data_IF_561698600591
#
_entry.id   IF_561698600591
#
_cell.length_a   1.000
_cell.length_b   1.000
_cell.length_c   1.000
_cell.angle_alpha   90.00
_cell.angle_beta   90.00
_cell.angle_gamma   90.00
#
_symmetry.space_group_name_H-M   'P 1'
#
loop_
_entity.id
_entity.type
_entity.pdbx_description
1 polymer ?
#
# COMPACT_ATOMS: atom_id res chain seq x y z
N UNK A 1 -18.01 33.13 -0.93
CA UNK A 1 -16.94 32.99 -1.47
C UNK A 1 -16.31 31.25 -1.59
N UNK A 2 -17.08 30.49 -1.93
CA UNK A 2 -16.86 29.29 -2.66
C UNK A 2 -15.21 28.87 -2.99
N UNK A 3 -14.42 28.02 -2.08
CA UNK A 3 -13.21 28.14 -2.79
C UNK A 3 -13.58 26.92 -3.32
N UNK A 4 -13.68 26.90 -4.91
CA UNK A 4 -13.47 26.48 -5.49
C UNK A 4 -11.97 25.29 -5.37
N UNK A 5 -12.77 24.03 -4.79
CA UNK A 5 -11.60 22.76 -4.02
C UNK A 5 -10.61 22.50 -5.20
N UNK A 6 -9.39 23.18 -5.24
CA UNK A 6 -8.22 22.21 -6.20
C UNK A 6 -8.04 21.33 -6.01
N UNK A 7 -7.64 20.54 -6.57
CA UNK A 7 -6.78 19.32 -7.09
C UNK A 7 -5.54 19.92 -6.43
N UNK A 8 -4.97 19.35 -5.25
CA UNK A 8 -3.56 19.75 -5.13
C UNK A 8 -2.87 18.76 -5.63
N UNK A 9 -1.66 19.49 -5.91
CA UNK A 9 -0.38 18.87 -6.95
C UNK A 9 0.46 17.81 -5.65
N UNK A 10 1.14 17.01 -6.25
CA UNK A 10 2.60 16.50 -5.41
C UNK A 10 3.15 17.37 -4.60
N UNK A 11 3.59 18.14 -5.24
CA UNK A 11 4.34 18.89 -4.37
C UNK A 11 3.77 20.07 -3.22
N UNK A 12 2.37 19.97 -3.56
CA UNK A 12 2.17 20.76 -2.24
C UNK A 12 1.37 19.74 -1.03
N UNK A 13 0.84 18.34 -1.86
CA UNK A 13 0.96 17.51 -0.74
C UNK A 13 1.93 16.88 0.07
N UNK A 14 3.16 16.78 -0.31
CA UNK A 14 4.46 16.98 0.03
C UNK A 14 5.07 18.24 1.11
N UNK A 15 4.59 19.14 0.59
CA UNK A 15 4.75 20.17 1.60
C UNK A 15 4.01 20.19 2.60
N UNK A 16 2.96 20.02 2.64
CA UNK A 16 1.69 19.72 3.73
C UNK A 16 2.32 18.62 4.85
N UNK A 17 2.71 17.70 4.01
CA UNK A 17 2.97 16.20 4.60
C UNK A 17 4.38 16.84 5.77
N UNK A 18 5.39 17.64 5.23
CA UNK A 18 6.52 18.06 5.66
C UNK A 18 5.97 18.89 7.21
N UNK A 19 5.05 20.11 6.68
CA UNK A 19 4.38 20.93 7.15
C UNK A 19 3.98 20.18 9.26
N UNK A 20 2.92 19.40 8.42
CA UNK A 20 2.58 18.98 9.32
C UNK A 20 3.36 17.61 10.25
N UNK A 21 4.25 17.04 10.02
CA UNK A 21 4.86 16.43 10.78
C UNK A 21 5.85 17.50 11.84
N UNK A 22 6.50 18.68 11.35
CA UNK A 22 6.77 19.61 12.25
C UNK A 22 6.48 19.53 13.72
N UNK A 23 7.55 19.38 14.68
CA UNK A 23 7.10 19.38 16.08
C UNK A 23 6.46 18.19 16.67
N UNK A 24 6.16 16.87 15.42
CA UNK A 24 5.90 15.45 15.85
C UNK A 24 6.62 14.43 15.42
N UNK A 25 7.70 14.92 14.58
CA UNK A 25 8.68 13.68 14.16
C UNK A 25 9.04 12.41 15.36
N UNK A 26 9.21 13.30 16.82
CA UNK A 26 9.35 12.13 17.29
C UNK A 26 8.37 11.08 17.32
N UNK A 27 7.20 11.41 17.94
CA UNK A 27 5.84 10.37 17.52
C UNK A 27 5.73 9.81 16.94
N UNK A 28 5.84 10.35 15.24
CA UNK A 28 5.91 9.64 13.63
C UNK A 28 6.63 8.36 13.96
N UNK A 29 8.06 8.82 14.33
CA UNK A 29 9.19 7.41 14.46
C UNK A 29 8.96 6.60 15.05
N UNK A 30 8.58 7.23 16.50
CA UNK A 30 7.98 5.70 17.27
C UNK A 30 6.93 5.20 16.95
N UNK A 31 5.82 5.52 16.24
CA UNK A 31 5.02 4.41 15.44
C UNK A 31 5.46 3.68 14.48
N UNK A 32 6.36 4.19 13.67
CA UNK A 32 7.13 3.73 12.57
C UNK A 32 7.95 2.27 13.24
N UNK A 33 8.59 2.62 14.57
CA UNK A 33 9.65 1.38 14.63
C UNK A 33 8.89 0.56 15.82
N UNK A 34 7.64 1.03 16.26
CA UNK A 34 6.88 -0.27 17.10
C UNK A 34 6.15 -0.89 16.18
N UNK A 35 5.16 -0.49 14.51
CA UNK A 35 4.78 -0.94 14.00
C UNK A 35 5.71 -1.90 13.01
N UNK A 36 7.17 -1.02 13.19
CA UNK A 36 8.68 -2.12 12.40
C UNK A 36 8.52 -3.78 13.30
N UNK A 37 8.66 -3.34 14.53
CA UNK A 37 8.72 -4.20 15.72
C UNK A 37 8.19 -5.24 15.26
N UNK A 38 6.90 -5.08 15.75
CA UNK A 38 5.48 -6.23 15.34
C UNK A 38 5.49 -6.37 13.94
N UNK A 39 6.06 -5.78 12.87
CA UNK A 39 6.18 -6.46 11.19
C UNK A 39 7.51 -7.59 11.40
N UNK A 40 8.24 -6.58 11.77
CA UNK A 40 9.34 -8.14 12.50
C UNK A 40 9.18 -9.54 12.68
N UNK A 41 8.48 -9.47 14.00
CA UNK A 41 8.12 -10.68 14.56
C UNK A 41 7.41 -11.58 13.80
N UNK A 42 6.55 -10.56 13.08
CA UNK A 42 5.37 -11.62 11.94
C UNK A 42 7.02 -12.07 10.60
N UNK A 43 7.81 -11.58 10.36
CA UNK A 43 9.35 -11.15 9.04
C UNK A 43 9.61 -13.28 9.15
N UNK A 44 9.63 -14.15 10.69
CA UNK A 44 10.23 -15.17 10.31
C UNK A 44 8.98 -16.25 10.09
N UNK A 45 9.34 -17.12 8.99
CA UNK A 45 8.33 -18.16 8.44
C UNK A 45 8.11 -19.31 9.91
N UNK A 46 7.04 -18.97 10.52
CA UNK A 46 6.60 -20.11 11.47
C UNK A 46 5.88 -21.41 10.65
N UNK A 47 6.06 -22.38 10.90
CA UNK A 47 5.35 -23.30 10.59
C UNK A 47 4.01 -23.96 11.39
N UNK A 48 2.73 -23.79 10.67
CA UNK A 48 1.26 -23.83 12.29
C UNK A 48 0.81 -22.71 11.78
N UNK A 49 0.09 -23.13 12.81
CA UNK A 49 -1.21 -22.11 13.08
C UNK A 49 -0.93 -20.59 13.28
N UNK A 50 0.42 -20.27 13.62
CA UNK A 50 1.42 -18.93 14.26
C UNK A 50 0.80 -18.08 12.88
N UNK A 51 0.83 -18.55 11.05
CA UNK A 51 0.75 -17.69 9.81
C UNK A 51 -0.64 -17.24 10.15
N UNK A 52 -1.91 -18.20 10.44
CA UNK A 52 -3.18 -17.59 10.73
C UNK A 52 -3.16 -16.67 11.62
N UNK A 53 -3.15 -16.83 12.68
CA UNK A 53 -2.32 -15.50 13.55
C UNK A 53 -1.93 -13.97 13.24
N UNK A 54 -0.81 -14.43 12.63
CA UNK A 54 -0.46 -13.11 11.62
C UNK A 54 -0.99 -12.41 10.94
N UNK A 55 -1.78 -13.19 10.08
CA UNK A 55 -2.17 -12.53 8.81
C UNK A 55 -3.84 -11.64 9.62
N UNK A 56 -4.18 -12.42 11.26
CA UNK A 56 -5.42 -11.53 11.93
C UNK A 56 -4.85 -10.57 12.27
N UNK A 57 -4.33 -10.08 13.14
CA UNK A 57 -3.41 -9.00 13.67
C UNK A 57 -2.97 -8.32 12.75
N UNK A 58 -2.63 -8.15 11.81
CA UNK A 58 -1.75 -7.51 10.55
C UNK A 58 -2.85 -6.44 10.27
N UNK A 59 -3.96 -7.23 10.33
CA UNK A 59 -5.31 -6.11 9.54
C UNK A 59 -5.29 -5.00 10.18
N UNK A 60 -5.57 -5.46 12.10
CA UNK A 60 -6.26 -4.16 12.83
C UNK A 60 -5.02 -3.55 12.80
N UNK A 61 -3.60 -3.68 13.10
CA UNK A 61 -2.58 -2.99 12.88
C UNK A 61 -2.16 -1.93 11.74
N UNK A 62 -2.85 -2.46 10.59
CA UNK A 62 -2.61 -1.80 9.09
C UNK A 62 -3.60 -1.06 9.46
N UNK A 63 -4.97 -1.22 9.70
CA UNK A 63 -6.08 0.12 9.88
C UNK A 63 -5.79 0.87 11.29
N UNK A 64 -5.07 0.98 12.06
CA UNK A 64 -4.87 1.58 13.34
C UNK A 64 -3.15 2.44 12.50
N UNK A 65 -2.66 1.47 11.95
CA UNK A 65 -1.43 2.72 11.40
C UNK A 65 -2.00 3.56 10.24
N UNK A 66 -3.10 3.68 9.59
CA UNK A 66 -3.23 4.47 8.83
C UNK A 66 -3.96 5.66 9.02
N UNK A 67 -4.81 5.40 10.25
CA UNK A 67 -5.16 6.27 11.51
C UNK A 67 -4.58 7.13 12.19
N UNK A 68 -3.10 6.66 12.21
CA UNK A 68 -2.37 7.78 13.02
C UNK A 68 -2.26 8.52 11.70
N UNK A 69 -1.38 8.37 10.34
CA UNK A 69 -1.50 9.21 9.55
C UNK A 69 -2.49 10.16 9.16
N UNK A 70 -3.67 9.96 9.28
CA UNK A 70 -4.94 10.62 8.55
C UNK A 70 -5.08 11.37 9.84
N UNK A 71 -4.42 11.51 11.23
CA UNK A 71 -4.78 12.28 12.44
C UNK A 71 -3.62 13.18 12.35
N UNK A 72 -2.24 12.73 11.89
CA UNK A 72 -1.35 13.62 11.57
C UNK A 72 -1.75 14.69 10.41
N UNK A 73 -2.31 14.06 9.47
CA UNK A 73 -3.10 14.84 8.36
C UNK A 73 -3.71 15.89 8.65
N UNK A 74 -4.85 15.47 9.94
CA UNK A 74 -5.54 16.45 10.25
C UNK A 74 -5.16 17.56 11.33
N UNK A 75 -3.83 17.45 11.23
CA UNK A 75 -3.15 18.30 12.65
C UNK A 75 -3.81 18.15 13.72
N UNK A 76 -4.56 17.02 14.47
CA UNK A 76 -5.14 16.30 15.22
C UNK A 76 -3.61 15.76 16.51
N UNK A 77 -4.46 16.01 17.64
CA UNK A 77 -3.45 14.99 18.46
C UNK A 77 -3.77 13.33 18.05
N UNK A 78 -2.27 13.00 18.04
CA UNK A 78 -2.32 11.34 17.61
C UNK A 78 -1.39 10.56 18.80
N UNK A 79 -1.49 9.82 19.14
CA UNK A 79 -0.76 8.95 20.30
C UNK A 79 -0.77 7.42 19.69
N UNK A 80 0.40 6.90 20.45
CA UNK A 80 0.89 5.61 20.42
C UNK A 80 -0.26 4.94 20.64
N UNK A 81 -1.49 5.00 21.23
CA UNK A 81 -2.74 4.37 21.44
C UNK A 81 -3.34 4.33 19.96
N UNK A 82 -3.26 5.24 18.98
CA UNK A 82 -3.90 5.52 18.04
C UNK A 82 -3.74 4.23 17.19
N UNK A 83 -2.37 3.51 17.14
CA UNK A 83 -2.22 2.60 16.53
C UNK A 83 -2.53 1.03 16.98
N UNK A 84 -3.34 1.06 18.12
CA UNK A 84 -4.13 0.21 17.83
C UNK A 84 -5.48 0.33 18.20
N UNK A 85 -6.17 1.59 17.65
CA UNK A 85 -6.89 1.82 17.37
C UNK A 85 -7.95 0.94 15.86
N UNK A 86 -7.48 0.01 15.70
CA UNK A 86 -7.88 -0.57 14.69
C UNK A 86 -8.59 -2.11 15.01
N UNK A 87 -8.04 -2.63 16.54
CA UNK A 87 -8.67 -3.37 17.34
C UNK A 87 -10.19 -3.57 17.71
N UNK A 88 -10.51 -2.09 18.05
CA UNK A 88 -12.01 -2.00 18.13
C UNK A 88 -12.47 -2.29 16.99
N UNK A 89 -11.99 -2.16 15.66
CA UNK A 89 -13.02 -2.33 14.59
C UNK A 89 -12.39 -3.62 14.35
N UNK A 90 -12.17 -4.86 14.66
CA UNK A 90 -11.24 -5.64 14.25
C UNK A 90 -11.57 -6.82 12.82
N UNK A 91 -13.10 -7.17 13.29
CA UNK A 91 -14.05 -7.75 12.51
C UNK A 91 -13.85 -6.88 11.07
N UNK A 92 -13.85 -5.88 10.72
CA UNK A 92 -13.79 -5.05 9.33
C UNK A 92 -12.36 -4.74 9.12
N UNK A 93 -11.57 -4.39 9.73
CA UNK A 93 -10.01 -4.86 9.70
C UNK A 93 -9.96 -5.52 8.97
N UNK A 94 -10.15 -6.93 9.27
CA UNK A 94 -9.51 -8.63 9.29
C UNK A 94 -10.04 -8.77 7.70
N UNK A 95 -11.67 -8.68 7.57
CA UNK A 95 -12.28 -8.69 6.17
C UNK A 95 -11.75 -7.47 5.31
N UNK A 96 -11.32 -6.29 5.62
CA UNK A 96 -11.35 -5.48 4.46
C UNK A 96 -9.73 -6.11 4.15
N UNK A 97 -8.54 -6.45 5.14
CA UNK A 97 -7.52 -7.07 4.33
C UNK A 97 -7.13 -7.75 3.89
N UNK A 98 -8.18 -9.13 3.87
CA UNK A 98 -8.80 -10.04 3.47
C UNK A 98 -9.16 -10.04 2.19
N UNK A 99 -10.36 -9.21 1.82
CA UNK A 99 -11.25 -8.82 0.77
C UNK A 99 -10.01 -8.00 -0.50
N UNK A 100 -9.27 -6.85 0.19
CA UNK A 100 -8.16 -6.12 -0.26
C UNK A 100 -6.86 -7.22 -0.72
N UNK A 101 -6.71 -8.15 -0.27
CA UNK A 101 -5.84 -9.07 -0.39
C UNK A 101 -5.63 -10.34 -1.75
N UNK A 102 -7.06 -11.22 -1.18
CA UNK A 102 -7.55 -11.76 -2.64
C UNK A 102 -7.76 -11.31 -3.78
N UNK A 103 -8.82 -9.56 -3.58
CA UNK A 103 -8.54 -9.17 -4.95
C UNK A 103 -7.33 -8.27 -5.77
N UNK A 104 -6.39 -8.02 -5.36
CA UNK A 104 -4.62 -7.79 -5.47
C UNK A 104 -4.77 -9.18 -5.62
N UNK A 105 -4.68 -10.39 -5.23
CA UNK A 105 -3.91 -11.28 -5.76
C UNK A 105 -4.77 -12.27 -6.80
N UNK A 106 -5.64 -11.66 -7.20
CA UNK A 106 -6.71 -12.19 -8.21
C UNK A 106 -6.10 -11.94 -9.53
N UNK A 107 -5.44 -10.16 -9.39
CA UNK A 107 -5.07 -9.51 -10.30
C UNK A 107 -3.44 -10.06 -10.60
N UNK A 108 -2.63 -10.39 -9.50
CA UNK A 108 -1.60 -10.91 -9.69
C UNK A 108 -1.54 -12.33 -10.35
N UNK A 109 -2.66 -13.03 -10.56
CA UNK A 109 -2.50 -14.72 -10.77
C UNK A 109 -2.79 -14.86 -12.14
N UNK A 110 -3.13 -13.09 -12.86
CA UNK A 110 -2.41 -12.89 -14.34
C UNK A 110 -0.79 -13.26 -14.84
N UNK A 111 -0.39 -12.53 -14.18
CA UNK A 111 1.08 -12.47 -14.11
C UNK A 111 1.90 -13.91 -13.71
N UNK A 112 0.89 -14.56 -12.46
CA UNK A 112 1.67 -16.16 -12.53
C UNK A 112 1.90 -17.05 -13.85
N UNK A 113 1.26 -16.91 -14.61
CA UNK A 113 0.65 -17.66 -15.94
C UNK A 113 1.74 -17.97 -16.92
N UNK A 114 2.47 -16.17 -17.19
CA UNK A 114 3.70 -17.18 -17.54
C UNK A 114 4.69 -17.16 -17.77
N UNK A 115 4.88 -16.17 -16.29
CA UNK A 115 6.19 -16.84 -15.12
C UNK A 115 5.93 -18.33 -14.97
N UNK A 116 5.38 -18.96 -14.48
CA UNK A 116 5.36 -20.55 -14.54
C UNK A 116 5.59 -21.06 -15.72
N UNK A 117 5.19 -20.66 -16.71
CA UNK A 117 5.59 -21.04 -18.35
C UNK A 117 6.80 -20.89 -18.62
N UNK A 118 7.85 -19.29 -18.39
CA UNK A 118 9.21 -19.18 -18.53
C UNK A 118 10.02 -21.01 -17.34
N UNK A 119 9.38 -20.68 -16.17
CA UNK A 119 10.24 -21.20 -15.22
C UNK A 119 10.30 -23.04 -15.74
N UNK A 120 8.88 -23.39 -16.33
CA UNK A 120 8.86 -25.13 -16.50
C UNK A 120 9.84 -25.31 -18.07
N UNK A 121 9.97 -24.07 -18.83
CA UNK A 121 10.53 -24.39 -20.03
C UNK A 121 12.14 -24.04 -19.40
N UNK A 122 12.42 -23.03 -19.08
CA UNK A 122 13.98 -23.50 -18.37
C UNK A 122 14.45 -24.41 -17.55
N UNK A 123 13.70 -24.15 -16.61
CA UNK A 123 13.80 -25.86 -16.18
C UNK A 123 14.38 -26.67 -16.84
N UNK A 124 13.62 -27.06 -18.07
CA UNK A 124 13.52 -28.18 -19.36
C UNK A 124 14.66 -28.29 -19.73
N UNK A 125 14.88 -26.68 -20.76
CA UNK A 125 16.32 -27.02 -21.26
C UNK A 125 17.67 -26.43 -20.49
N UNK A 126 17.53 -26.05 -19.71
CA UNK A 126 18.49 -25.62 -18.49
C UNK A 126 18.88 -24.19 -19.25
N UNK A 127 19.74 -23.29 -18.90
CA UNK A 127 20.39 -21.66 -18.62
C UNK A 127 20.94 -22.07 -20.47
N UNK A 128 21.78 -23.09 -20.67
CA UNK A 128 22.62 -23.02 -21.88
C UNK A 128 21.67 -24.19 -23.38
N UNK A 129 21.22 -24.75 -22.79
CA UNK A 129 19.92 -25.06 -24.00
C UNK A 129 19.05 -23.00 -24.66
N UNK A 130 18.98 -22.21 -23.59
CA UNK A 130 18.48 -21.24 -23.72
C UNK A 130 19.75 -20.40 -24.66
N UNK A 131 20.64 -20.81 -24.26
CA UNK A 131 21.67 -19.56 -24.75
C UNK A 131 22.13 -20.25 -26.23
N UNK A 132 22.23 -21.27 -26.48
CA UNK A 132 21.99 -21.68 -27.86
C UNK A 132 20.62 -21.81 -28.97
N UNK A 133 19.22 -22.08 -28.56
CA UNK A 133 18.53 -21.87 -29.24
C UNK A 133 17.91 -20.89 -29.52
N UNK A 134 17.92 -20.06 -30.75
CA UNK A 134 17.28 -18.87 -30.81
C UNK A 134 15.81 -18.63 -31.22
N UNK A 135 15.60 -19.78 -31.25
CA UNK A 135 13.68 -19.79 -30.95
C UNK A 135 13.08 -19.73 -29.98
N UNK A 136 13.94 -20.60 -28.46
CA UNK A 136 13.70 -20.40 -27.43
C UNK A 136 13.91 -19.30 -26.78
N UNK A 137 14.92 -18.32 -27.22
CA UNK A 137 15.48 -16.91 -26.36
C UNK A 137 14.20 -15.94 -27.02
N UNK A 138 13.62 -16.01 -28.34
CA UNK A 138 12.87 -15.37 -29.11
C UNK A 138 11.35 -15.17 -28.47
N UNK A 139 10.76 -16.52 -27.76
CA UNK A 139 9.68 -17.02 -26.86
C UNK A 139 10.13 -16.41 -25.54
N UNK A 140 11.21 -16.59 -25.25
CA UNK A 140 11.41 -16.06 -23.26
C UNK A 140 11.35 -14.64 -23.59
N UNK A 141 11.92 -13.94 -24.55
CA UNK A 141 11.47 -12.75 -24.57
C UNK A 141 10.38 -11.96 -24.55
N UNK A 142 9.05 -13.26 -25.78
CA UNK A 142 7.82 -12.34 -25.71
C UNK A 142 7.32 -12.97 -24.05
N UNK A 143 7.91 -13.68 -23.70
CA UNK A 143 6.65 -14.01 -22.26
C UNK A 143 7.42 -13.13 -21.06
N UNK A 144 8.65 -12.89 -21.46
CA UNK A 144 9.04 -11.29 -20.40
C UNK A 144 8.25 -10.23 -20.54
N UNK A 145 8.08 -10.29 -21.78
CA UNK A 145 7.34 -8.59 -22.20
C UNK A 145 5.84 -8.93 -21.75
N UNK A 146 5.20 -10.16 -22.14
CA UNK A 146 3.58 -10.64 -22.02
C UNK A 146 3.70 -10.16 -19.77
N UNK A 147 4.78 -11.29 -18.99
CA UNK A 147 5.05 -11.03 -17.83
C UNK A 147 4.55 -9.50 -17.50
N UNK A 148 5.64 -8.42 -18.11
CA UNK A 148 5.91 -7.03 -17.71
C UNK A 148 4.46 -6.25 -17.80
N UNK A 149 3.33 -6.59 -18.93
CA UNK A 149 2.09 -6.21 -19.41
C UNK A 149 1.66 -6.65 -18.63
N UNK A 150 1.27 -7.67 -17.49
CA UNK A 150 0.43 -8.50 -17.01
C UNK A 150 0.65 -7.88 -15.71
N UNK A 151 1.91 -7.75 -14.96
CA UNK A 151 1.67 -6.92 -13.90
C UNK A 151 0.72 -5.13 -14.09
N UNK A 152 0.94 -4.88 -14.70
CA UNK A 152 0.21 -3.50 -14.88
C UNK A 152 -1.06 -3.76 -13.85
N UNK A 153 -1.83 -4.47 -14.74
CA UNK A 153 -3.15 -4.33 -13.72
C UNK A 153 -3.47 -5.00 -12.57
N UNK A 154 -2.05 -5.38 -11.65
CA UNK A 154 -1.71 -5.76 -10.72
C UNK A 154 -1.77 -4.56 -9.99
N UNK A 155 -0.76 -3.37 -10.61
CA UNK A 155 -0.19 -2.22 -9.94
C UNK A 155 -1.69 -1.30 -9.91
N UNK A 156 -2.05 -1.37 -11.10
CA UNK A 156 -3.42 -0.74 -10.90
C UNK A 156 -4.54 -1.17 -9.93
N UNK A 157 -4.62 -2.07 -9.74
CA UNK A 157 -5.39 -3.25 -8.41
C UNK A 157 -5.22 -2.09 -7.69
N UNK A 158 -3.95 -2.35 -7.13
CA UNK A 158 -3.35 -1.62 -5.23
C UNK A 158 -3.74 0.09 -5.37
N UNK A 159 -4.07 0.70 -6.27
CA UNK A 159 -3.62 2.04 -6.45
C UNK A 159 -5.79 2.34 -6.26
N UNK A 160 -6.67 1.17 -7.07
CA UNK A 160 -7.86 1.47 -6.72
C UNK A 160 -8.40 1.46 -5.65
N UNK A 161 -7.70 0.34 -4.68
CA UNK A 161 -7.93 0.01 -3.28
C UNK A 161 -6.97 0.86 -2.40
N UNK A 162 -6.52 1.23 -2.48
CA UNK A 162 -5.41 2.46 -2.30
C UNK A 162 -5.89 3.58 -1.32
N UNK A 163 -7.19 3.93 -1.10
CA UNK A 163 -7.80 3.97 0.08
C UNK A 163 -9.06 3.83 1.03
N UNK A 164 -9.12 2.37 1.08
CA UNK A 164 -10.25 2.08 1.88
C UNK A 164 -9.70 1.57 2.99
N UNK A 165 -8.46 1.53 3.82
CA UNK A 165 -8.25 1.72 5.00
C UNK A 165 -8.79 3.16 5.50
N UNK A 166 -8.56 4.03 4.84
CA UNK A 166 -8.89 5.79 5.39
C UNK A 166 -10.24 6.06 5.03
N UNK A 167 -10.96 5.18 4.30
CA UNK A 167 -12.30 5.03 4.70
C UNK A 167 -13.22 4.33 5.63
N UNK A 168 -12.88 3.63 5.66
CA UNK A 168 -12.95 2.37 6.87
C UNK A 168 -12.73 3.23 8.34
N UNK A 169 -11.86 3.76 8.28
CA UNK A 169 -11.31 4.49 9.77
C UNK A 169 -12.30 5.87 9.85
N UNK A 170 -13.15 6.23 8.68
CA UNK A 170 -13.46 7.65 9.06
C UNK A 170 -15.14 7.44 8.83
N UNK A 171 -15.73 5.98 8.38
CA UNK A 171 -17.09 5.52 8.42
C UNK A 171 -16.99 4.00 8.95
N UNK A 172 -16.32 4.02 10.14
CA UNK A 172 -16.39 2.17 11.34
C UNK A 172 -17.86 1.56 10.73
N UNK A 173 -18.51 2.13 10.79
CA UNK A 173 -20.09 1.53 10.23
C UNK A 173 -20.12 1.22 8.91
N UNK A 174 -19.70 1.58 7.81
CA UNK A 174 -19.53 0.70 6.77
C UNK A 174 -18.73 -0.82 7.17
N UNK A 175 -19.77 -1.20 5.75
CA UNK A 175 -18.49 -3.07 5.58
C UNK A 175 -17.57 -2.59 5.09
N UNK A 176 -16.68 -3.78 5.37
CA UNK A 176 -15.20 -3.89 5.04
C UNK A 176 -15.26 -3.76 3.20
N UNK A 177 -16.23 -4.53 2.16
CA UNK A 177 -16.57 -4.49 1.13
C UNK A 177 -16.83 -2.69 0.70
N UNK A 178 -17.42 -2.39 1.23
CA UNK A 178 -18.37 -0.98 1.02
C UNK A 178 -17.45 -0.01 0.98
N UNK A 179 -16.45 -0.13 1.88
CA UNK A 179 -15.05 0.62 1.92
C UNK A 179 -14.47 0.86 0.55
N UNK A 180 -14.49 -1.15 0.03
CA UNK A 180 -13.48 -1.15 -1.07
C UNK A 180 -14.15 -0.80 -2.37
N UNK A 181 -15.50 -0.27 -2.46
CA UNK A 181 -16.40 0.10 -3.50
C UNK A 181 -15.90 1.22 -3.40
N UNK A 182 -16.32 2.23 -2.66
CA UNK A 182 -15.93 3.76 -2.11
C UNK A 182 -14.89 3.75 -2.50
N UNK A 183 -13.37 3.48 -2.12
CA UNK A 183 -12.07 3.68 -2.24
C UNK A 183 -11.96 3.19 -4.55
N UNK A 184 -12.73 2.29 -4.87
CA UNK A 184 -12.94 2.24 -6.27
C UNK A 184 -13.53 3.29 -6.53
N UNK A 185 -14.80 4.16 -6.54
CA UNK A 185 -14.90 5.26 -6.87
C UNK A 185 -14.17 6.28 -6.80
N UNK A 186 -14.23 6.44 -5.15
CA UNK A 186 -13.15 7.78 -5.24
C UNK A 186 -11.53 7.90 -6.18
N UNK A 187 -10.72 6.63 -6.31
CA UNK A 187 -10.01 6.50 -7.11
C UNK A 187 -9.92 6.60 -8.61
N UNK A 188 -11.24 6.63 -9.00
CA UNK A 188 -11.39 6.65 -10.89
C UNK A 188 -11.08 8.07 -10.95
N UNK A 189 -10.35 8.27 -12.29
CA UNK A 189 -9.55 9.49 -12.59
C UNK A 189 -8.39 9.66 -11.63
N UNK A 190 -8.51 8.98 -10.52
CA UNK A 190 -7.12 9.94 -9.17
C UNK A 190 -5.75 8.42 -9.34
N UNK A 191 -5.86 7.53 -10.13
CA UNK A 191 -4.83 6.76 -10.04
C UNK A 191 -3.22 7.18 -10.43
N UNK A 192 -3.89 8.02 -11.56
CA UNK A 192 -2.26 8.34 -11.81
C UNK A 192 -2.09 9.69 -11.21
N UNK A 193 -2.84 10.43 -9.83
CA UNK A 193 -2.07 11.30 -9.44
C UNK A 193 -1.67 10.48 -7.89
N UNK A 194 -2.06 9.38 -7.62
CA UNK A 194 -1.12 8.96 -6.43
C UNK A 194 -0.39 8.09 -7.45
N UNK A 195 0.24 7.81 -8.00
CA UNK A 195 1.36 6.94 -8.75
C UNK A 195 2.48 7.88 -8.86
N UNK A 196 1.88 9.59 -9.59
CA UNK A 196 2.63 10.42 -9.90
C UNK A 196 2.98 10.82 -8.03
N UNK A 197 2.32 10.93 -6.97
CA UNK A 197 2.91 11.29 -5.40
C UNK A 197 3.73 10.28 -5.29
N UNK A 198 3.82 8.79 -5.43
CA UNK A 198 4.64 8.27 -5.10
C UNK A 198 5.92 7.78 -5.67
N UNK A 199 5.90 8.39 -6.94
CA UNK A 199 6.77 8.65 -7.93
C UNK A 199 8.07 9.47 -7.82
N UNK A 200 7.33 10.61 -6.74
CA UNK A 200 8.52 11.52 -6.08
C UNK A 200 8.90 10.69 -5.05
N UNK A 201 8.91 10.12 -4.19
CA UNK A 201 9.58 9.44 -3.39
C UNK A 201 10.36 8.34 -3.49
N UNK A 202 10.17 8.00 -5.02
CA UNK A 202 10.88 6.51 -5.55
C UNK A 202 12.65 6.48 -5.91
N UNK A 203 12.87 8.07 -5.54
CA UNK A 203 14.79 8.05 -5.37
C UNK A 203 14.95 7.85 -4.01
N UNK A 204 14.36 8.42 -2.70
CA UNK A 204 14.73 7.84 -1.50
C UNK A 204 15.10 6.39 -1.87
N UNK A 205 13.46 5.62 -1.98
CA UNK A 205 13.56 4.43 -1.89
C UNK A 205 14.28 3.63 -2.34
N UNK A 206 14.55 4.26 -3.97
CA UNK A 206 15.94 3.34 -4.15
C UNK A 206 17.23 3.47 -3.19
N UNK A 207 17.62 4.86 -2.88
CA UNK A 207 18.98 5.20 -2.75
C UNK A 207 19.31 4.44 -0.95
N UNK A 208 18.17 4.13 -0.30
CA UNK A 208 18.26 3.16 0.75
C UNK A 208 18.13 1.60 0.32
N UNK A 209 17.71 1.04 -0.41
CA UNK A 209 17.61 -0.45 -1.10
C UNK A 209 18.79 -0.83 -2.02
N UNK A 210 19.71 -0.06 -2.55
CA UNK A 210 20.72 0.25 -3.64
C UNK A 210 21.84 -0.75 -2.75
N UNK A 211 22.56 0.56 -1.56
CA UNK A 211 23.33 -0.43 -0.84
C UNK A 211 22.86 -1.99 -0.50
N UNK A 212 21.52 -2.68 -0.17
CA UNK A 212 21.93 -3.80 0.33
C UNK A 212 21.54 -4.76 -0.71
N UNK A 213 21.36 -4.03 -1.89
CA UNK A 213 21.19 -4.84 -2.99
C UNK A 213 22.78 -5.27 -3.89
N UNK A 214 23.27 -4.49 -4.12
CA UNK A 214 25.14 -4.42 -4.20
C UNK A 214 25.63 -5.25 -3.08
N UNK A 215 25.62 -5.05 -1.98
CA UNK A 215 25.95 -6.04 -0.96
C UNK A 215 25.53 -7.06 -1.20
N UNK A 216 24.42 -7.78 -1.25
CA UNK A 216 23.82 -9.56 -1.75
C UNK A 216 24.72 -9.63 -3.10
N UNK A 217 24.71 -8.85 -4.06
CA UNK A 217 25.62 -9.76 -5.57
C UNK A 217 26.94 -9.73 -4.74
N UNK A 218 27.63 -8.61 -4.33
CA UNK A 218 28.68 -8.81 -4.10
C UNK A 218 29.19 -10.22 -2.97
N UNK A 219 28.55 -10.42 -1.98
CA UNK A 219 28.47 -11.67 -1.16
C UNK A 219 28.06 -12.73 -2.38
N UNK A 220 27.40 -12.85 -3.08
CA UNK A 220 27.31 -14.28 -4.33
C UNK A 220 28.26 -14.30 -4.74
N UNK A 221 29.16 -12.89 -5.39
CA UNK A 221 30.54 -13.18 -6.29
C UNK A 221 31.67 -13.47 -5.29
N UNK A 222 31.68 -12.84 -3.96
CA UNK A 222 33.16 -13.68 -2.91
C UNK A 222 32.29 -14.29 -2.12
N UNK A 223 32.91 -15.43 -2.44
CA UNK A 223 32.19 -16.49 -1.28
C UNK A 223 33.32 -17.38 -0.97
N UNK A 224 34.18 -17.45 -1.72
CA UNK A 224 35.41 -17.86 -1.36
C UNK A 224 36.41 -18.37 -0.31
N UNK A 225 36.42 -17.34 0.60
CA UNK A 225 36.78 -17.41 1.68
C UNK A 225 36.16 -17.12 2.98
N UNK A 226 35.91 -17.83 4.57
CA UNK A 226 34.79 -17.56 5.35
C UNK A 226 35.06 -15.59 5.89
N UNK A 227 36.63 -15.17 5.92
CA UNK A 227 37.00 -13.78 6.29
C UNK A 227 36.11 -12.72 5.34
N UNK A 228 35.54 -12.98 3.86
CA UNK A 228 35.37 -12.22 3.12
C UNK A 228 33.19 -12.39 3.27
N UNK A 229 33.02 -13.53 3.76
CA UNK A 229 31.88 -13.91 3.52
C UNK A 229 30.96 -12.91 5.02
N UNK A 230 32.09 -13.25 6.16
CA UNK A 230 31.94 -12.49 7.22
C UNK A 230 31.65 -10.89 7.39
N UNK A 231 32.92 -10.40 6.40
CA UNK A 231 32.85 -9.21 5.75
C UNK A 231 31.56 -8.85 5.09
N UNK A 232 31.41 -9.29 4.10
CA UNK A 232 30.23 -8.64 3.35
C UNK A 232 28.67 -9.31 4.38
N UNK A 233 28.97 -9.82 4.94
CA UNK A 233 27.58 -10.15 5.97
C UNK A 233 27.09 -9.06 6.93
N UNK A 234 28.29 -8.47 7.41
CA UNK A 234 28.48 -7.09 8.46
C UNK A 234 28.29 -5.88 7.42
N UNK A 235 28.86 -5.68 6.25
CA UNK A 235 28.27 -4.82 5.23
C UNK A 235 27.19 -4.35 5.04
N UNK A 236 26.63 -5.83 4.72
CA UNK A 236 24.83 -5.81 4.59
C UNK A 236 24.47 -5.59 5.76
N UNK A 237 24.56 -5.68 6.89
CA UNK A 237 24.19 -5.53 8.10
C UNK A 237 24.01 -3.86 8.64
N UNK A 238 25.26 -3.33 8.53
CA UNK A 238 25.38 -1.97 8.19
C UNK A 238 24.06 -1.38 7.40
N UNK A 239 23.98 -1.51 5.90
CA UNK A 239 23.67 -1.05 4.82
C UNK A 239 22.02 -1.46 5.64
N UNK A 240 21.35 -2.63 6.12
CA UNK A 240 20.23 -3.05 6.48
C UNK A 240 19.77 -1.73 7.72
N UNK A 241 20.71 -1.63 8.81
CA UNK A 241 20.71 -0.58 9.96
C UNK A 241 20.50 0.75 9.47
N UNK A 242 21.20 1.18 8.49
CA UNK A 242 21.39 2.54 7.96
C UNK A 242 19.65 2.34 7.41
N UNK A 243 19.43 1.43 6.38
CA UNK A 243 17.86 1.32 5.69
C UNK A 243 16.56 1.33 6.59
N UNK A 244 17.04 0.66 8.10
CA UNK A 244 15.50 0.89 8.55
C UNK A 244 15.68 1.97 9.48
N UNK A 245 17.10 2.84 9.73
CA UNK A 245 17.15 3.92 10.98
C UNK A 245 16.20 5.14 9.27
N UNK A 246 16.87 5.07 7.98
CA UNK A 246 15.98 6.06 7.11
C UNK A 246 14.49 5.71 6.79
N UNK A 247 14.26 4.37 7.31
CA UNK A 247 12.39 4.30 7.17
C UNK A 247 11.58 4.93 8.46
N UNK A 248 12.54 5.50 9.54
CA UNK A 248 12.06 6.16 10.61
C UNK A 248 11.19 7.88 10.20
N UNK A 249 12.64 7.90 8.90
CA UNK A 249 11.73 9.11 8.80
C UNK A 249 10.94 9.59 7.01
N UNK A 250 11.33 8.55 6.43
CA UNK A 250 10.73 8.62 4.83
C UNK A 250 9.08 7.88 4.93
N UNK A 251 9.16 6.68 5.77
CA UNK A 251 8.08 6.26 5.87
C UNK A 251 7.01 7.12 6.60
N UNK A 252 7.09 8.11 7.41
CA UNK A 252 5.65 8.95 8.35
C UNK A 252 5.37 10.30 7.15
N UNK A 253 6.68 10.79 6.58
CA UNK A 253 6.64 11.40 5.17
C UNK A 253 5.89 11.17 3.81
N UNK A 254 5.39 9.93 3.56
CA UNK A 254 5.32 9.16 2.31
C UNK A 254 4.07 9.11 3.18
N UNK A 255 3.78 8.72 4.23
CA UNK A 255 2.00 7.82 4.42
C UNK A 255 1.45 9.37 4.93
N UNK A 256 1.94 10.27 5.22
CA UNK A 256 1.01 11.53 5.76
C UNK A 256 0.84 12.53 4.51
N UNK A 257 1.73 12.26 2.94
CA UNK A 257 1.21 12.78 2.02
C UNK A 257 0.38 11.90 1.25
N UNK A 258 0.26 10.55 1.22
CA UNK A 258 -0.90 9.30 1.35
C UNK A 258 -2.10 10.05 1.72
N UNK A 259 -1.97 10.37 3.24
CA UNK A 259 -3.53 10.55 3.86
C UNK A 259 -3.89 12.16 3.41
N UNK A 260 -2.87 12.82 3.30
CA UNK A 260 -3.03 14.52 2.67
C UNK A 260 -4.01 13.56 0.93
N UNK A 261 -3.36 13.46 0.72
CA UNK A 261 -4.06 12.87 -0.81
C UNK A 261 -5.39 12.40 -0.59
N UNK A 262 -5.84 11.34 0.11
CA UNK A 262 -7.06 10.95 0.95
C UNK A 262 -8.04 12.44 1.27
N UNK A 263 -7.88 12.86 1.99
CA UNK A 263 -8.54 14.39 2.69
C UNK A 263 -8.75 15.16 1.48
N UNK A 264 -7.73 15.16 0.48
CA UNK A 264 -7.81 16.50 -0.69
C UNK A 264 -8.73 15.73 -1.81
N UNK A 265 -9.24 14.50 -1.59
CA UNK A 265 -10.06 13.74 -2.79
C UNK A 265 -11.49 13.45 -1.74
N UNK A 266 -11.34 13.67 -0.48
CA UNK A 266 -12.65 13.39 0.09
C UNK A 266 -13.13 14.91 0.37
N UNK A 267 -12.65 15.96 0.45
CA UNK A 267 -12.98 17.11 0.05
C UNK A 267 -14.22 17.60 -0.72
N UNK A 268 -13.86 16.47 -2.01
CA UNK A 268 -14.12 17.27 -2.93
C UNK A 268 -15.06 16.27 -4.11
N UNK A 269 -15.63 15.08 -2.64
CA UNK A 269 -17.12 14.73 -2.96
C UNK A 269 -17.82 15.52 -2.14
N UNK A 270 -19.11 15.45 -2.61
CA UNK A 270 -20.18 15.88 -2.13
C UNK A 270 -20.81 15.03 -0.94
N UNK A 271 -21.02 16.07 -0.08
CA UNK A 271 -21.04 15.42 1.22
C UNK A 271 -22.18 14.25 1.44
N UNK A 272 -21.75 13.11 1.98
CA UNK A 272 -22.67 11.99 2.11
C UNK A 272 -23.78 11.97 2.97
N UNK A 273 -23.87 13.48 3.41
CA UNK A 273 -25.32 13.34 4.04
C UNK A 273 -26.56 14.43 3.15
N UNK A 274 -26.20 14.78 2.07
CA UNK A 274 -26.55 15.39 1.10
C UNK A 274 -27.72 14.35 0.46
N UNK A 275 -26.90 13.41 0.07
CA UNK A 275 -27.14 12.10 -0.74
C UNK A 275 -28.69 11.28 -0.49
N UNK A 276 -28.25 11.15 0.58
CA UNK A 276 -29.30 10.45 1.82
C UNK A 276 -30.34 11.04 1.99
N UNK A 277 -30.55 11.79 1.92
CA UNK A 277 -31.79 13.13 1.89
C UNK A 277 -32.31 13.37 0.85
N UNK A 278 -31.63 13.53 -0.43
CA UNK A 278 -32.20 13.79 -1.61
C UNK A 278 -32.75 12.29 -1.70
N UNK A 279 -32.11 10.85 -1.55
CA UNK A 279 -32.91 9.70 -1.93
C UNK A 279 -34.12 10.00 -0.91
N UNK A 280 -34.03 10.10 -0.23
CA UNK A 280 -35.10 9.79 1.14
C UNK A 280 -36.33 11.37 0.52
N UNK A 281 -36.22 12.07 0.25
CA UNK A 281 -36.70 13.26 -0.18
C UNK A 281 -37.44 13.11 -1.56
N UNK A 282 -36.78 12.24 -2.44
CA UNK A 282 -37.44 12.06 -3.42
C UNK A 282 -37.94 10.87 -3.55
N UNK A 283 -38.10 9.70 -2.76
CA UNK A 283 -39.22 8.67 -2.72
C UNK A 283 -39.74 9.16 -1.33
N UNK A 284 -40.27 10.68 -0.87
CA UNK A 284 -41.38 10.81 -0.33
C UNK A 284 -42.28 11.71 -1.12
N UNK A 285 -41.32 12.43 -2.17
CA UNK A 285 -42.86 13.10 -3.45
C UNK A 285 -43.11 12.02 -4.13
N UNK A 286 -42.57 10.70 -4.60
CA UNK A 286 -42.81 10.02 -4.96
C UNK A 286 -43.78 9.17 -4.51
N UNK A 287 -43.69 9.14 -3.10
CA UNK A 287 -44.97 8.05 -2.33
C UNK A 287 -46.11 9.15 -2.01
N UNK A 288 -46.02 10.53 -2.31
CA UNK A 288 -47.13 12.08 -1.69
C UNK A 288 -48.09 11.79 -3.48
N UNK A 289 -46.93 11.85 -4.43
CA UNK A 289 -47.70 11.98 -5.89
C UNK A 289 -48.60 10.86 -6.10
N UNK A 290 -48.15 9.12 -5.84
CA UNK A 290 -49.23 8.26 -5.88
C UNK A 290 -50.66 7.91 -4.88
N UNK A 291 -50.55 8.78 -3.85
CA UNK A 291 -51.63 8.96 -3.10
C UNK A 291 -52.37 10.41 -3.06
N UNK A 292 -51.79 11.30 -4.06
CA UNK A 292 -52.70 12.43 -4.62
C UNK A 292 -53.57 11.84 -6.32
N UNK A 293 -53.76 10.69 -6.46
CA UNK A 293 -54.50 9.86 -7.32
C UNK A 293 -55.49 9.29 -7.58
N UNK A 294 -55.96 8.96 -6.07
CA UNK A 294 -57.55 8.29 -5.70
C UNK A 294 -58.56 9.33 -5.59
#
# INVERSE_FOLDING_TARGET
MEQTQQIKSSKELRKMAREQLKGKWGSAALIIFVFGIVSMTFAIPFKGIGGIIRFIVGGALTLGFKACFIKIARRSKFELETLFSGFHNFGSALLLQLLNGIFVFLWSLLAIIPVVIIIVMVSRTGIEGVAYDPGLKGKLVFLGILTFVCVIPSIIAQYRYAMAYYILNDNPDVGSYEAIVRSKKMMKGNKWRLFWLRLTFIGWEILRRLPIFVGVILFAIYRDSITEQVLMMVLIGIFVIIALASSLFLTPYIETAKANFYENLKSMQPSEEGSVSEEVSISEEDLASEKGLE
#
